data_IF_278724687493
#
_entry.id   IF_278724687493
#
_cell.length_a   1.000
_cell.length_b   1.000
_cell.length_c   1.000
_cell.angle_alpha   90.00
_cell.angle_beta   90.00
_cell.angle_gamma   90.00
#
_symmetry.space_group_name_H-M   'P 1'
#
loop_
_entity.id
_entity.type
_entity.pdbx_description
1 polymer ?
#
# COMPACT_ATOMS: atom_id res chain seq x y z
N UNK A 1 4.95 3.06 12.88
CA UNK A 1 3.74 2.59 12.83
C UNK A 1 2.39 1.94 13.19
N UNK A 2 3.31 1.00 14.26
CA UNK A 2 2.15 0.17 15.38
C UNK A 2 1.56 0.64 16.29
N UNK A 3 2.43 1.49 16.81
CA UNK A 3 1.61 2.49 17.73
C UNK A 3 0.43 3.77 17.44
N UNK A 4 0.92 4.40 16.25
CA UNK A 4 0.05 5.19 15.49
C UNK A 4 -1.50 4.56 14.88
N UNK A 5 -1.40 3.34 14.44
CA UNK A 5 -2.65 2.53 14.11
C UNK A 5 -3.40 2.08 15.54
N UNK A 6 -2.60 1.65 16.44
CA UNK A 6 -3.62 1.75 17.68
C UNK A 6 -4.12 3.28 18.61
N UNK A 7 -3.43 4.28 18.14
CA UNK A 7 -4.01 5.68 18.35
C UNK A 7 -5.36 6.19 17.95
N UNK A 8 -5.53 5.42 16.65
CA UNK A 8 -6.51 5.86 15.44
C UNK A 8 -8.24 5.62 16.30
N UNK A 9 -8.66 6.53 16.37
CA UNK A 9 -10.13 6.66 16.46
C UNK A 9 -11.02 6.02 15.41
N UNK A 10 -11.89 5.21 16.37
CA UNK A 10 -13.36 4.21 15.45
C UNK A 10 -13.58 4.95 14.25
N UNK A 11 -13.93 6.35 13.69
CA UNK A 11 -13.93 6.65 12.68
C UNK A 11 -12.57 7.12 11.99
N UNK A 12 -11.66 7.09 12.43
CA UNK A 12 -10.57 7.07 11.55
C UNK A 12 -10.44 5.46 10.95
N UNK A 13 -10.34 4.46 11.35
CA UNK A 13 -10.58 3.07 11.12
C UNK A 13 -11.63 3.11 10.45
N UNK A 14 -12.44 3.73 10.36
CA UNK A 14 -13.68 3.76 9.32
C UNK A 14 -13.54 4.35 8.06
N UNK A 15 -12.33 5.63 7.76
CA UNK A 15 -11.94 6.25 7.01
C UNK A 15 -10.97 5.18 6.46
N UNK A 16 -10.24 4.64 6.94
CA UNK A 16 -9.48 3.07 5.99
C UNK A 16 -9.85 2.18 5.35
N UNK A 17 -11.48 2.15 5.23
CA UNK A 17 -12.29 1.07 4.33
C UNK A 17 -12.34 2.88 2.72
N UNK A 18 -12.32 3.79 3.43
CA UNK A 18 -12.54 4.50 1.77
C UNK A 18 -11.04 4.20 1.17
N UNK A 19 -10.59 4.27 1.40
CA UNK A 19 -8.63 3.78 1.01
C UNK A 19 -8.67 2.19 0.45
N UNK A 20 -9.71 1.32 0.53
CA UNK A 20 -9.48 0.02 0.60
C UNK A 20 -8.36 -0.76 1.14
N UNK A 21 -7.62 0.36 2.83
CA UNK A 21 -7.01 -0.24 3.31
C UNK A 21 -7.28 -0.84 4.60
N UNK A 22 -9.01 -1.38 4.65
CA UNK A 22 -9.17 -2.03 5.73
C UNK A 22 -8.96 -3.27 6.32
N UNK A 23 -8.83 -4.37 5.17
CA UNK A 23 -8.31 -5.44 5.24
C UNK A 23 -6.50 -5.81 5.49
N UNK A 24 -5.69 -4.58 5.75
CA UNK A 24 -4.41 -4.61 5.74
C UNK A 24 -4.01 -4.15 7.42
N UNK A 25 -4.88 -3.38 7.80
CA UNK A 25 -5.56 -3.40 8.98
C UNK A 25 -5.68 -4.76 10.13
N UNK A 26 -6.32 -5.52 9.07
CA UNK A 26 -6.95 -6.95 9.78
C UNK A 26 -5.36 -7.81 9.36
N UNK A 27 -4.68 -7.94 8.27
CA UNK A 27 -3.50 -8.54 7.92
C UNK A 27 -2.46 -8.52 9.10
N UNK A 28 -2.44 -7.13 9.90
CA UNK A 28 -1.72 -7.52 11.55
C UNK A 28 -1.73 -8.28 12.57
N UNK A 29 -3.35 -9.19 12.02
CA UNK A 29 -3.44 -10.02 13.53
C UNK A 29 -3.45 -11.05 12.51
N UNK A 30 -3.21 -11.48 11.16
CA UNK A 30 -2.73 -12.96 10.84
C UNK A 30 -1.36 -13.71 11.27
N UNK A 31 -1.32 -15.12 11.88
CA UNK A 31 -0.51 -15.45 11.94
C UNK A 31 0.26 -15.67 10.92
N UNK A 32 1.57 -15.58 10.54
CA UNK A 32 2.71 -16.22 9.66
C UNK A 32 2.16 -17.60 9.23
N UNK A 33 2.15 -18.20 9.05
CA UNK A 33 1.85 -19.73 8.10
C UNK A 33 3.47 -19.69 6.88
N UNK A 34 4.59 -20.11 8.09
CA UNK A 34 5.66 -20.56 6.69
C UNK A 34 5.64 -21.38 6.08
N UNK A 35 4.81 -22.62 5.77
CA UNK A 35 4.62 -23.94 5.85
C UNK A 35 3.89 -23.63 4.54
N UNK A 36 2.79 -22.71 4.38
CA UNK A 36 1.67 -22.19 3.31
C UNK A 36 2.82 -20.89 2.66
N UNK A 37 3.52 -20.09 3.25
CA UNK A 37 4.45 -19.28 1.69
C UNK A 37 5.28 -20.31 1.43
N UNK A 38 5.94 -20.95 1.65
CA UNK A 38 6.83 -22.07 1.15
C UNK A 38 6.21 -23.01 0.15
N UNK A 39 5.33 -23.59 0.40
CA UNK A 39 3.84 -24.13 -0.43
C UNK A 39 3.80 -23.30 -1.40
N UNK A 40 3.68 -21.95 -1.55
CA UNK A 40 2.83 -21.18 -2.56
C UNK A 40 3.93 -20.92 -3.26
N UNK A 41 5.54 -20.69 -2.96
CA UNK A 41 7.04 -20.38 -3.82
C UNK A 41 6.94 -21.92 -4.51
N UNK A 42 6.76 -22.76 -3.99
CA UNK A 42 7.49 -24.04 -4.65
C UNK A 42 6.42 -24.29 -5.95
N UNK A 43 4.67 -23.68 -5.63
CA UNK A 43 4.05 -24.23 -7.08
C UNK A 43 3.66 -23.20 -7.67
N UNK A 44 4.02 -21.98 -7.05
CA UNK A 44 3.94 -21.17 -8.25
C UNK A 44 5.25 -21.23 -9.42
N UNK A 45 4.23 -21.01 -10.88
CA UNK A 45 4.97 -20.62 -12.11
C UNK A 45 4.71 -18.62 -12.92
N UNK A 46 6.44 -18.76 -12.00
CA UNK A 46 6.56 -17.51 -12.77
C UNK A 46 6.37 -17.09 -13.99
N UNK A 47 6.15 -17.86 -14.90
CA UNK A 47 6.18 -17.61 -16.44
C UNK A 47 4.38 -17.56 -16.96
N UNK A 48 3.54 -18.35 -16.22
CA UNK A 48 2.40 -18.68 -16.59
C UNK A 48 1.40 -17.67 -15.93
N UNK A 49 2.08 -17.39 -14.13
CA UNK A 49 1.26 -16.25 -13.05
C UNK A 49 0.65 -17.39 -12.32
N UNK A 50 0.49 -18.81 -12.60
CA UNK A 50 -0.14 -19.64 -11.63
C UNK A 50 0.07 -20.42 -11.03
N UNK A 51 -0.61 -20.80 -10.09
CA UNK A 51 0.00 -22.46 -9.15
C UNK A 51 -0.34 -23.13 -9.72
N UNK A 52 0.34 -24.19 -10.09
CA UNK A 52 0.57 -25.82 -10.40
C UNK A 52 0.57 -26.62 -9.48
N UNK A 53 -0.14 -27.76 -9.78
CA UNK A 53 -0.49 -28.84 -8.52
C UNK A 53 -0.46 -29.84 -9.29
N UNK A 54 0.19 -31.15 -9.11
CA UNK A 54 0.07 -32.71 -9.15
C UNK A 54 1.15 -32.69 -10.45
N UNK A 55 1.04 -33.92 -11.02
CA UNK A 55 1.51 -34.61 -12.36
C UNK A 55 0.92 -34.27 -13.33
N UNK A 56 -0.36 -33.91 -13.83
CA UNK A 56 -1.04 -33.33 -14.48
C UNK A 56 -0.99 -31.70 -14.79
N UNK A 57 -0.56 -31.07 -14.29
CA UNK A 57 -0.53 -29.19 -14.10
C UNK A 57 -1.69 -28.55 -14.03
N UNK A 58 -2.34 -29.43 -12.76
CA UNK A 58 -3.31 -28.65 -12.64
C UNK A 58 -3.36 -27.15 -11.84
N UNK A 59 -3.97 -26.30 -13.22
CA UNK A 59 -3.56 -24.84 -12.59
C UNK A 59 -4.84 -23.99 -11.38
N UNK A 60 -4.34 -23.09 -10.82
CA UNK A 60 -5.45 -22.46 -9.75
C UNK A 60 -4.38 -21.15 -10.12
N UNK A 61 -5.38 -20.37 -10.18
CA UNK A 61 -5.19 -18.78 -10.22
C UNK A 61 -6.44 -17.87 -9.81
N UNK A 62 -6.72 -17.44 -8.54
CA UNK A 62 -7.45 -16.54 -8.52
C UNK A 62 -7.88 -15.21 -9.32
N UNK A 63 -9.48 -15.53 -9.50
CA UNK A 63 -9.88 -14.45 -10.84
C UNK A 63 -9.74 -12.76 -10.23
N UNK A 64 -9.98 -12.10 -10.38
CA UNK A 64 -9.90 -10.38 -9.82
C UNK A 64 -10.58 -10.34 -9.21
N UNK A 65 -12.14 -10.76 -9.15
CA UNK A 65 -12.92 -10.53 -8.50
C UNK A 65 -12.76 -11.34 -7.20
N UNK A 66 -12.51 -12.55 -7.04
CA UNK A 66 -12.05 -13.42 -6.23
C UNK A 66 -11.02 -12.61 -5.00
N UNK A 67 -9.95 -12.33 -5.50
CA UNK A 67 -8.70 -11.96 -5.10
C UNK A 67 -9.31 -10.30 -4.26
N UNK A 68 -10.08 -9.33 -5.23
CA UNK A 68 -10.92 -8.22 -4.34
C UNK A 68 -11.28 -8.65 -3.52
N UNK A 69 -12.64 -9.90 -3.33
CA UNK A 69 -12.96 -10.11 -2.42
C UNK A 69 -12.67 -10.45 -1.33
N UNK A 70 -11.21 -11.27 -1.29
CA UNK A 70 -10.39 -11.89 -0.27
C UNK A 70 -9.45 -10.34 0.69
N UNK A 71 -9.31 -9.31 -0.36
CA UNK A 71 -8.72 -7.80 0.16
C UNK A 71 -10.24 -6.60 0.59
N UNK A 72 -11.00 -7.02 0.20
CA UNK A 72 -12.77 -6.57 0.89
C UNK A 72 -12.65 -5.29 -0.19
N UNK A 73 -12.47 -5.51 -1.30
CA UNK A 73 -12.58 -4.55 -2.16
C UNK A 73 -13.66 -4.72 -3.48
N UNK A 74 -13.87 -3.40 -4.23
CA UNK A 74 -15.06 -3.65 -5.21
C UNK A 74 -14.41 -3.94 -6.41
N UNK A 75 -14.52 -4.99 -7.10
CA UNK A 75 -14.39 -5.12 -8.48
C UNK A 75 -14.75 -4.38 -9.10
N UNK A 76 -15.73 -3.50 -9.33
CA UNK A 76 -16.22 -2.45 -10.49
C UNK A 76 -16.22 -1.42 -10.15
N UNK A 77 -15.16 -1.36 -8.91
CA UNK A 77 -14.82 0.18 -8.73
C UNK A 77 -13.91 0.82 -9.41
N UNK A 78 -13.77 1.91 -9.87
CA UNK A 78 -12.56 2.80 -10.63
C UNK A 78 -11.14 2.07 -9.87
N UNK A 79 -10.59 1.49 -11.12
CA UNK A 79 -9.11 0.90 -10.47
C UNK A 79 -8.45 2.35 -10.23
N UNK A 80 -7.65 2.36 -8.74
CA UNK A 80 -6.41 3.05 -8.44
C UNK A 80 -5.72 2.76 -9.81
N UNK A 81 -4.90 3.57 -10.60
CA UNK A 81 -4.10 3.63 -11.40
C UNK A 81 -2.58 4.61 -11.02
N UNK A 82 -1.27 3.64 -11.49
CA UNK A 82 -0.18 4.91 -11.24
C UNK A 82 0.01 5.78 -12.26
N UNK A 83 -0.17 6.78 -11.94
CA UNK A 83 -0.09 7.93 -12.96
C UNK A 83 1.13 8.40 -13.21
N UNK A 84 2.21 8.14 -14.34
CA UNK A 84 2.91 8.79 -14.60
C UNK A 84 3.11 10.38 -15.08
N UNK A 85 3.60 10.99 -13.75
CA UNK A 85 3.60 12.42 -13.92
C UNK A 85 5.06 13.40 -13.50
N UNK A 86 4.93 14.54 -14.17
CA UNK A 86 6.52 15.28 -13.54
C UNK A 86 6.06 16.18 -12.48
N UNK A 87 6.55 16.42 -11.23
CA UNK A 87 6.61 17.44 -10.67
C UNK A 87 5.61 16.85 -9.09
N UNK A 88 6.25 15.10 -8.70
CA UNK A 88 5.83 14.39 -7.78
C UNK A 88 5.79 15.41 -6.51
N UNK A 89 6.96 16.04 -6.03
CA UNK A 89 7.46 17.26 -5.22
C UNK A 89 6.16 17.81 -4.85
N UNK A 90 5.19 18.38 -5.95
CA UNK A 90 4.23 19.12 -6.06
C UNK A 90 3.61 18.74 -5.12
N UNK A 91 2.85 17.30 -5.66
CA UNK A 91 1.70 16.34 -5.27
C UNK A 91 2.02 15.90 -4.08
N UNK A 92 3.42 15.66 -3.57
CA UNK A 92 3.85 15.56 -2.09
C UNK A 92 3.17 17.18 -1.25
N UNK A 93 3.79 18.17 -1.48
CA UNK A 93 3.34 19.55 -1.12
C UNK A 93 1.68 19.49 -1.16
N UNK A 94 1.42 19.25 -1.79
CA UNK A 94 -0.18 19.27 -1.80
C UNK A 94 -1.16 18.31 -0.94
N UNK A 95 -0.88 17.18 -1.44
CA UNK A 95 -1.38 16.23 -0.31
C UNK A 95 -0.96 16.67 1.17
N UNK A 96 -0.23 16.62 1.52
CA UNK A 96 -0.10 17.16 2.87
C UNK A 96 0.33 18.42 3.51
N UNK A 97 0.07 19.32 2.55
CA UNK A 97 -0.17 21.01 2.67
C UNK A 97 1.04 21.15 3.51
N UNK A 98 2.24 21.09 3.14
CA UNK A 98 3.51 20.91 3.44
C UNK A 98 3.75 22.54 2.40
N UNK A 99 4.40 23.48 3.06
CA UNK A 99 4.97 24.53 2.22
C UNK A 99 6.67 23.90 2.01
N UNK A 100 7.12 24.48 0.34
CA UNK A 100 7.65 24.02 -0.29
C UNK A 100 9.27 23.89 0.74
N UNK A 101 9.86 24.42 1.24
CA UNK A 101 11.00 24.25 1.76
C UNK A 101 10.74 23.25 2.91
N UNK A 102 9.64 23.04 3.92
CA UNK A 102 8.85 21.64 4.80
C UNK A 102 9.01 20.24 3.87
N UNK A 103 8.63 20.43 2.88
CA UNK A 103 8.77 19.28 1.90
C UNK A 103 9.99 18.92 1.02
N UNK A 104 10.63 19.68 0.82
CA UNK A 104 12.38 20.14 0.54
C UNK A 104 12.76 19.12 1.67
N UNK A 105 12.84 19.14 2.60
CA UNK A 105 13.72 18.83 3.85
C UNK A 105 13.27 17.47 4.41
N UNK A 106 11.98 16.86 3.71
CA UNK A 106 11.56 15.30 4.12
C UNK A 106 11.71 14.83 2.80
N UNK A 107 12.46 15.07 1.57
CA UNK A 107 12.42 14.33 0.24
C UNK A 107 13.62 14.24 0.06
N UNK A 108 14.23 12.77 -0.78
CA UNK A 108 15.58 13.06 -1.37
C UNK A 108 15.61 12.78 -3.02
N UNK A 109 16.71 13.38 -3.60
CA UNK A 109 16.50 12.56 -5.05
C UNK A 109 15.24 13.40 -5.82
N UNK A 110 14.29 14.26 -5.18
CA UNK A 110 12.86 14.26 -5.63
C UNK A 110 12.47 13.32 -6.19
N UNK A 111 12.36 12.11 -5.57
CA UNK A 111 11.57 10.92 -5.89
C UNK A 111 11.11 10.06 -4.61
N UNK A 112 11.84 10.29 -3.45
CA UNK A 112 11.66 9.64 -2.09
C UNK A 112 11.40 10.40 -0.74
N UNK A 113 10.28 10.15 -0.09
CA UNK A 113 10.17 10.88 0.80
C UNK A 113 10.64 10.10 2.12
N UNK A 114 11.32 11.13 3.26
CA UNK A 114 11.60 10.18 4.25
C UNK A 114 10.51 9.82 5.12
N UNK A 115 10.38 8.95 5.55
CA UNK A 115 8.99 8.72 6.10
C UNK A 115 8.87 9.04 8.05
N UNK A 116 9.93 9.05 8.60
CA UNK A 116 10.15 9.61 9.83
C UNK A 116 9.73 10.39 10.17
N UNK A 117 10.10 11.46 9.42
CA UNK A 117 9.98 13.23 9.81
C UNK A 117 8.03 13.45 9.69
N UNK A 118 7.71 12.37 8.63
CA UNK A 118 6.03 12.35 8.36
C UNK A 118 5.64 12.30 9.17
N UNK A 119 5.90 10.54 10.03
CA UNK A 119 5.16 9.74 11.20
C UNK A 119 5.43 10.87 12.35
N UNK A 120 6.10 11.87 12.50
CA UNK A 120 6.75 12.74 13.79
C UNK A 120 5.44 13.72 13.34
N UNK A 121 5.25 14.73 12.38
CA UNK A 121 4.41 15.67 11.75
C UNK A 121 2.86 14.89 12.56
N UNK A 122 2.52 13.37 12.38
CA UNK A 122 1.10 13.74 12.15
C UNK A 122 0.92 12.50 13.37
N UNK A 123 1.68 11.85 13.83
CA UNK A 123 1.30 10.67 14.70
C UNK A 123 1.00 11.20 16.14
N UNK A 124 1.40 12.16 16.76
CA UNK A 124 0.91 12.39 17.86
C UNK A 124 -0.14 13.40 18.09
N UNK A 125 -0.46 14.00 16.81
CA UNK A 125 -1.70 14.92 16.56
C UNK A 125 -3.24 14.28 17.10
N UNK A 126 -3.61 14.43 18.06
CA UNK A 126 -5.01 14.37 18.23
C UNK A 126 -5.77 15.79 18.48
N UNK A 127 -6.59 15.75 17.15
CA UNK A 127 -7.64 17.40 16.92
C UNK A 127 -8.46 16.93 16.45
N UNK A 128 -9.53 17.94 16.97
CA UNK A 128 -11.10 17.46 16.49
C UNK A 128 -10.97 18.54 14.98
N UNK A 129 -10.15 19.33 14.53
CA UNK A 129 -9.76 19.92 13.20
C UNK A 129 -10.15 18.34 12.28
N UNK A 130 -11.14 18.51 11.22
CA UNK A 130 -11.47 18.22 9.90
C UNK A 130 -10.45 18.11 9.11
N UNK A 131 -9.97 19.04 8.58
CA UNK A 131 -8.80 18.96 8.03
C UNK A 131 -7.59 18.49 8.02
N UNK A 132 -6.98 18.67 9.75
CA UNK A 132 -5.66 18.10 10.22
C UNK A 132 -6.01 16.49 10.40
N UNK A 133 -7.20 15.68 10.79
CA UNK A 133 -7.95 14.33 10.90
C UNK A 133 -7.35 13.60 8.90
N UNK A 134 -7.91 14.68 7.97
CA UNK A 134 -7.74 14.00 6.54
C UNK A 134 -6.17 14.03 6.55
N UNK A 135 -5.40 15.44 6.89
CA UNK A 135 -4.21 15.09 6.39
C UNK A 135 -3.09 14.09 7.42
N UNK A 136 -3.58 13.46 8.25
CA UNK A 136 -3.22 12.66 9.38
C UNK A 136 -3.50 11.12 8.99
N UNK A 137 -4.98 11.08 7.77
CA UNK A 137 -5.41 10.03 7.65
C UNK A 137 -4.45 9.63 5.98
N UNK A 138 -3.93 10.25 5.29
CA UNK A 138 -3.00 10.53 3.74
C UNK A 138 -1.96 10.34 4.26
N UNK A 139 -0.87 10.71 5.70
CA UNK A 139 0.19 10.47 5.87
C UNK A 139 0.51 8.69 6.46
N UNK A 140 -0.97 8.62 7.20
CA UNK A 140 -0.89 7.38 7.81
C UNK A 140 -0.77 5.75 6.70
N UNK A 141 -1.91 6.43 5.75
CA UNK A 141 -2.34 5.51 4.11
C UNK A 141 -0.67 5.86 3.35
N UNK A 142 0.03 6.83 3.24
CA UNK A 142 1.18 7.26 2.46
C UNK A 142 2.27 6.00 3.49
N UNK A 143 2.35 5.90 4.81
CA UNK A 143 3.37 5.33 5.28
C UNK A 143 3.36 4.06 5.35
N UNK A 144 1.93 3.51 5.09
CA UNK A 144 1.38 2.03 5.20
C UNK A 144 1.84 1.65 3.82
N UNK A 145 1.29 2.00 2.72
CA UNK A 145 1.38 2.08 1.06
C UNK A 145 3.36 1.37 1.44
N UNK A 146 3.98 2.90 1.53
CA UNK A 146 5.35 2.82 1.82
C UNK A 146 6.25 1.50 2.17
N UNK A 147 5.68 1.90 3.34
CA UNK A 147 6.30 0.83 4.38
C UNK A 147 6.31 -0.78 3.95
N UNK A 148 4.83 -1.46 3.73
CA UNK A 148 3.89 -2.42 3.77
C UNK A 148 4.16 -2.91 2.43
N UNK A 149 3.05 -2.34 1.83
CA UNK A 149 2.78 -2.77 0.15
C UNK A 149 3.74 -2.64 -0.72
N UNK A 150 4.30 -1.43 -0.65
CA UNK A 150 5.59 -0.98 -2.17
C UNK A 150 6.85 -0.58 -1.27
N UNK A 151 7.49 -1.68 -0.26
CA UNK A 151 8.44 -1.49 0.53
C UNK A 151 9.46 -2.07 -0.49
N UNK A 152 9.85 -0.79 -1.01
CA UNK A 152 11.70 -1.15 -1.77
C UNK A 152 12.42 -0.52 -1.00
N UNK A 153 12.48 0.29 -0.08
CA UNK A 153 13.93 1.43 0.55
C UNK A 153 13.45 1.75 2.20
N UNK A 154 13.85 1.02 2.78
CA UNK A 154 13.64 0.70 4.15
C UNK A 154 13.29 2.43 4.51
N UNK A 155 12.59 2.78 5.37
CA UNK A 155 12.27 3.96 5.79
C UNK A 155 12.03 5.20 4.82
N UNK A 156 12.02 5.25 3.52
CA UNK A 156 11.36 5.93 2.31
C UNK A 156 10.11 5.82 1.88
N UNK A 157 9.32 6.33 0.89
CA UNK A 157 8.08 6.15 0.79
C UNK A 157 8.36 6.98 -0.78
N UNK A 158 7.89 5.90 -1.89
CA UNK A 158 8.09 6.82 -3.39
C UNK A 158 6.90 7.75 -3.57
N UNK A 159 7.49 9.08 -4.12
CA UNK A 159 6.78 10.19 -4.07
C UNK A 159 5.83 10.13 -5.31
N UNK A 160 5.55 8.89 -5.63
CA UNK A 160 4.92 8.42 -6.79
C UNK A 160 3.54 8.01 -6.43
N UNK A 161 3.38 7.83 -5.25
CA UNK A 161 1.93 7.36 -4.02
C UNK A 161 1.63 8.35 -3.98
N UNK A 162 2.10 9.60 -3.94
CA UNK A 162 0.69 10.84 -3.83
C UNK A 162 -0.47 10.66 -4.85
N UNK A 163 -0.02 10.83 -6.18
CA UNK A 163 -1.59 10.66 -6.84
C UNK A 163 -2.21 9.72 -6.60
N UNK A 164 -1.59 8.15 -6.62
CA UNK A 164 -2.59 7.04 -6.02
C UNK A 164 -3.62 7.30 -4.70
N UNK A 165 -3.00 7.98 -3.53
CA UNK A 165 -3.78 8.25 -2.57
C UNK A 165 -4.81 9.05 -2.51
N UNK A 166 -4.48 9.93 -3.43
CA UNK A 166 -5.71 10.79 -4.04
C UNK A 166 -7.05 10.00 -4.74
N UNK A 167 -6.39 9.07 -5.47
CA UNK A 167 -7.75 8.24 -6.33
C UNK A 167 -8.05 7.50 -5.07
N UNK A 168 -7.47 6.92 -4.41
CA UNK A 168 -8.17 5.96 -3.18
C UNK A 168 -9.02 6.84 -2.20
N UNK A 169 -8.40 8.05 -1.84
CA UNK A 169 -9.64 9.23 -0.90
C UNK A 169 -11.48 8.94 -1.76
N UNK A 170 -11.14 8.84 -2.89
CA UNK A 170 -12.12 8.85 -4.28
C UNK A 170 -12.90 7.15 -4.47
N UNK A 171 -12.56 6.62 -3.26
CA UNK A 171 -12.90 5.11 -3.39
C UNK A 171 -12.43 4.08 -4.58
N UNK A 172 -11.59 4.66 -5.17
CA UNK A 172 -10.61 3.30 -6.09
C UNK A 172 -10.21 2.17 -5.50
N UNK A 173 -10.66 1.58 -6.10
CA UNK A 173 -10.08 -0.19 -6.21
C UNK A 173 -8.67 -0.09 -6.06
N UNK A 174 -7.86 -0.72 -5.02
CA UNK A 174 -6.48 -0.65 -4.85
C UNK A 174 -6.17 -2.20 -5.43
N UNK A 175 -7.36 -2.90 -5.48
CA UNK A 175 -6.95 -4.84 -5.99
C UNK A 175 -6.36 -4.94 -7.15
N UNK A 176 -6.15 -4.41 -8.07
CA UNK A 176 -5.37 -4.60 -8.99
C UNK A 176 -3.90 -4.03 -9.08
N UNK A 177 -3.68 -3.36 -8.06
CA UNK A 177 -1.68 -2.78 -7.82
C UNK A 177 -2.00 -3.53 -6.51
N UNK A 178 -2.60 -4.34 -5.88
CA UNK A 178 -1.92 -5.24 -4.41
C UNK A 178 -1.85 -6.70 -5.34
N UNK A 179 -2.66 -6.93 -6.31
CA UNK A 179 -2.92 -8.35 -7.04
C UNK A 179 -1.09 -8.30 -7.99
N UNK A 180 -1.21 -7.03 -8.62
CA UNK A 180 0.35 -7.02 -9.54
C UNK A 180 1.39 -6.95 -8.62
N UNK A 181 1.16 -6.79 -7.68
CA UNK A 181 2.66 -6.58 -6.46
C UNK A 181 2.76 -7.62 -6.02
N UNK A 182 1.57 -8.47 -5.53
CA UNK A 182 1.70 -10.23 -4.79
C UNK A 182 2.24 -11.21 -5.98
N UNK A 183 1.83 -10.77 -7.21
CA UNK A 183 2.11 -11.14 -8.13
C UNK A 183 3.81 -11.04 -8.60
N UNK A 184 4.71 -9.81 -8.64
CA UNK A 184 6.15 -9.90 -8.69
C UNK A 184 6.35 -10.42 -7.72
N UNK A 185 6.05 -9.96 -6.64
CA UNK A 185 6.61 -10.75 -5.30
C UNK A 185 6.55 -12.33 -4.97
N UNK A 186 5.92 -12.79 -5.91
CA UNK A 186 5.85 -14.04 -6.03
C UNK A 186 6.78 -14.50 -6.82
N UNK A 187 6.82 -14.02 -8.18
CA UNK A 187 8.15 -13.89 -9.09
C UNK A 187 9.19 -14.29 -8.68
N UNK A 188 9.41 -12.83 -7.53
CA UNK A 188 10.70 -12.86 -7.20
C UNK A 188 11.26 -13.59 -6.20
N UNK A 189 10.17 -14.23 -5.27
CA UNK A 189 10.41 -15.44 -4.38
C UNK A 189 10.91 -16.63 -5.21
N UNK A 190 10.16 -17.06 -6.02
CA UNK A 190 10.49 -18.24 -7.33
C UNK A 190 11.85 -18.34 -7.86
N UNK A 191 12.11 -17.37 -8.28
CA UNK A 191 13.21 -16.98 -9.21
C UNK A 191 14.41 -16.72 -8.54
N UNK A 192 14.20 -16.25 -7.18
CA UNK A 192 15.55 -15.61 -6.07
C UNK A 192 15.47 -14.25 -6.10
N UNK A 193 15.93 -13.87 -4.94
CA UNK A 193 16.30 -12.36 -4.94
C UNK A 193 17.14 -12.19 -5.81
N UNK A 194 17.19 -11.30 -6.96
CA UNK A 194 18.43 -10.34 -7.32
C UNK A 194 17.93 -8.80 -6.73
N UNK A 195 19.46 -9.06 -6.92
CA UNK A 195 20.01 -7.77 -5.88
C UNK A 195 19.15 -6.20 -6.41
#
# INVERSE_FOLDING_TARGET
>A
MHNWTKSLFKVEKINLRRYGLSPIATLRGVVIDWDFLQACIRFWDPEAHVFRFGAMMEEMCPLFEEFCAIIGCDPNAPLVKHEVKIGYVRSFESLFQFSRPQARAMIVGDQKAILLPLIDEFSEVQSDDRDRVRLRMRALVFCLLAGFLFNKDLGFGDLRLCPMIRQMEDMGCIGGIVLAETIRSLDRAALGFDD
#
